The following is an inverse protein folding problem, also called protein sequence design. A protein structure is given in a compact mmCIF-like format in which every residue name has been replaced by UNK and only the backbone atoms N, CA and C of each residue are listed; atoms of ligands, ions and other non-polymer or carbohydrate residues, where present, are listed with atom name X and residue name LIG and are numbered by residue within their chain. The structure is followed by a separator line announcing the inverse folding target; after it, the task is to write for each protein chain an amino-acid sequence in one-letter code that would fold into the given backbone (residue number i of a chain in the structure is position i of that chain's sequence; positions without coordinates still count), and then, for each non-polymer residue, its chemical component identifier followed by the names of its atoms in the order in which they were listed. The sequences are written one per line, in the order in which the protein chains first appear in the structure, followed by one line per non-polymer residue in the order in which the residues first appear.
data_IF_661637170071
#
_entry.id   IF_661637170071
#
_cell.length_a   1.000
_cell.length_b   1.000
_cell.length_c   1.000
_cell.angle_alpha   90.00
_cell.angle_beta   90.00
_cell.angle_gamma   90.00
#
_symmetry.space_group_name_H-M   'P 1'
#
loop_
_entity.id
_entity.type
_entity.pdbx_description
1 polymer ?
#
# COMPACT_ATOMS: atom_id res chain seq x y z
N UNK A 1 34.26 10.99 13.05
CA UNK A 1 33.33 10.89 12.15
C UNK A 1 32.54 9.69 12.37
N UNK A 2 30.90 9.79 12.25
CA UNK A 2 29.66 9.16 12.44
C UNK A 2 30.23 7.86 11.56
N UNK A 3 30.01 6.77 12.28
CA UNK A 3 30.12 5.85 10.98
C UNK A 3 29.19 5.65 9.92
N UNK A 4 29.53 4.74 8.81
CA UNK A 4 29.16 4.62 7.74
C UNK A 4 27.57 4.05 8.10
N UNK A 5 26.66 4.02 7.76
CA UNK A 5 25.15 3.08 7.60
C UNK A 5 25.66 1.49 6.79
N UNK A 6 25.11 0.93 7.23
CA UNK A 6 25.69 -0.57 7.23
C UNK A 6 24.75 -0.89 5.05
N UNK A 7 25.85 -1.71 4.23
CA UNK A 7 25.43 -1.86 2.73
C UNK A 7 24.57 -1.94 2.65
N UNK A 8 23.41 -2.49 3.13
CA UNK A 8 22.08 -2.92 2.61
C UNK A 8 21.25 -1.49 2.80
N UNK A 9 21.50 -0.99 3.65
CA UNK A 9 20.60 0.46 3.87
C UNK A 9 21.27 1.32 2.65
N UNK A 10 22.52 1.82 2.65
CA UNK A 10 23.28 2.24 1.32
C UNK A 10 22.38 1.80 0.24
N UNK A 11 22.70 0.15 -0.53
CA UNK A 11 21.84 -0.07 -1.32
C UNK A 11 20.37 0.02 -1.47
N UNK A 12 19.44 -0.21 -0.76
CA UNK A 12 18.59 0.13 -1.01
C UNK A 12 17.95 1.95 -1.05
N UNK A 13 19.16 2.65 -0.46
CA UNK A 13 18.86 4.15 -1.21
C UNK A 13 19.09 4.01 -2.21
N UNK A 14 20.21 3.62 -2.79
CA UNK A 14 20.68 4.01 -4.25
C UNK A 14 20.03 3.60 -5.04
N UNK A 15 19.21 2.04 -4.55
CA UNK A 15 18.40 1.97 -5.45
C UNK A 15 16.73 2.27 -5.65
N UNK A 16 16.46 3.10 -4.79
CA UNK A 16 15.48 3.77 -5.12
C UNK A 16 15.46 5.59 -5.40
N UNK A 17 16.65 5.98 -5.42
CA UNK A 17 17.17 7.21 -6.06
C UNK A 17 18.21 7.27 -7.14
N UNK A 18 18.41 6.37 -7.68
CA UNK A 18 19.57 6.13 -9.15
C UNK A 18 19.17 5.38 -9.75
N UNK A 19 18.40 3.98 -9.04
CA UNK A 19 18.29 3.37 -10.21
C UNK A 19 17.71 3.65 -11.46
N UNK A 20 17.82 3.75 -12.78
CA UNK A 20 17.27 3.92 -13.68
C UNK A 20 16.27 3.16 -14.23
N UNK A 21 15.23 3.62 -14.85
CA UNK A 21 14.03 2.47 -15.11
C UNK A 21 13.97 2.49 -16.18
N UNK A 22 13.69 1.94 -17.19
CA UNK A 22 13.27 1.50 -18.72
C UNK A 22 12.02 2.21 -18.81
N UNK A 23 12.06 3.76 -18.77
CA UNK A 23 10.56 3.65 -18.99
C UNK A 23 10.03 3.51 -20.71
N UNK A 24 10.65 3.04 -21.45
CA UNK A 24 10.10 2.59 -22.34
C UNK A 24 9.32 1.69 -22.55
N UNK A 25 9.91 0.63 -21.44
CA UNK A 25 9.27 -0.92 -21.23
C UNK A 25 7.91 -0.45 -20.44
N UNK A 26 6.82 -1.21 -22.22
CA UNK A 26 5.50 -1.11 -21.89
C UNK A 26 5.11 -1.85 -21.01
N UNK A 27 5.97 -3.56 -21.14
CA UNK A 27 5.36 -4.90 -19.75
C UNK A 27 5.80 -3.90 -18.55
N UNK A 28 6.55 -3.45 -18.42
CA UNK A 28 6.87 -2.98 -16.75
C UNK A 28 5.49 -1.89 -16.04
N UNK A 29 5.34 -0.59 -17.40
CA UNK A 29 4.00 -0.19 -16.51
C UNK A 29 2.47 -0.78 -16.92
N UNK A 30 2.91 -1.71 -17.97
CA UNK A 30 1.23 -2.90 -17.74
C UNK A 30 1.12 -3.58 -16.57
N UNK A 31 2.11 -4.24 -16.20
CA UNK A 31 2.50 -5.24 -14.75
C UNK A 31 1.95 -4.32 -13.73
N UNK A 32 2.44 -3.14 -13.68
CA UNK A 32 2.43 -2.06 -12.18
C UNK A 32 0.84 -1.42 -12.25
N UNK A 33 0.48 -1.14 -13.91
CA UNK A 33 -0.83 -0.94 -13.68
C UNK A 33 -1.56 -1.78 -13.28
N UNK A 34 -1.53 -3.51 -13.49
CA UNK A 34 -2.66 -4.56 -13.65
C UNK A 34 -2.48 -4.85 -11.97
N UNK A 35 -1.15 -4.80 -11.53
CA UNK A 35 -0.81 -4.89 -9.79
C UNK A 35 -1.90 -3.98 -8.64
N UNK A 36 -2.24 -2.73 -9.45
CA UNK A 36 -2.38 -1.59 -8.58
C UNK A 36 -3.90 -1.55 -9.20
N UNK A 37 -4.74 -2.31 -10.01
CA UNK A 37 -6.00 -2.35 -9.86
C UNK A 37 -6.30 -3.49 -9.45
N UNK A 38 -5.51 -4.64 -9.02
CA UNK A 38 -5.94 -5.74 -8.36
C UNK A 38 -5.77 -5.57 -6.89
N UNK A 39 -5.23 -4.79 -6.37
CA UNK A 39 -5.14 -4.69 -5.11
C UNK A 39 -5.80 -3.50 -4.50
N UNK A 40 -6.53 -2.26 -5.48
CA UNK A 40 -7.89 -1.82 -5.14
C UNK A 40 -9.10 -2.62 -5.50
N UNK A 41 -9.17 -3.58 -6.34
CA UNK A 41 -10.09 -4.61 -6.04
C UNK A 41 -10.28 -5.11 -5.22
N UNK A 42 -9.40 -6.26 -4.93
CA UNK A 42 -9.49 -6.60 -3.32
C UNK A 42 -9.60 -5.66 -2.68
N UNK A 43 -9.46 -4.52 -2.16
CA UNK A 43 -9.55 -3.22 -1.11
C UNK A 43 -11.32 -3.07 -1.13
N UNK A 44 -11.86 -3.26 -2.31
CA UNK A 44 -13.02 -2.71 -2.53
C UNK A 44 -14.14 -3.96 -2.40
N UNK A 45 -13.83 -4.73 -2.57
CA UNK A 45 -14.43 -6.24 -2.23
C UNK A 45 -14.02 -6.21 -1.40
N UNK A 46 -12.78 -6.12 0.01
CA UNK A 46 -13.07 -6.43 1.22
C UNK A 46 -13.71 -5.53 2.15
N UNK A 47 -13.84 -4.39 1.46
CA UNK A 47 -14.46 -3.26 2.24
C UNK A 47 -16.27 -3.49 1.91
N UNK A 48 -17.08 -4.11 0.64
CA UNK A 48 -18.24 -4.61 0.43
C UNK A 48 -18.14 -4.97 1.62
N UNK A 49 -17.60 -6.39 1.55
CA UNK A 49 -17.86 -8.01 2.18
C UNK A 49 -17.74 -8.46 3.11
N UNK A 50 -16.71 -7.84 3.43
CA UNK A 50 -16.17 -7.89 5.13
C UNK A 50 -16.53 -7.13 6.16
N UNK A 51 -17.76 -7.51 6.81
CA UNK A 51 -17.93 -6.81 8.35
C UNK A 51 -16.93 -6.38 8.82
N UNK A 52 -16.42 -7.54 9.85
CA UNK A 52 -15.43 -7.44 10.73
C UNK A 52 -14.20 -6.81 10.49
N UNK A 53 -13.73 -6.79 9.02
CA UNK A 53 -13.02 -5.93 8.26
C UNK A 53 -13.00 -4.46 8.56
N UNK A 54 -14.02 -4.44 8.39
CA UNK A 54 -14.95 -2.36 8.76
C UNK A 54 -14.24 -1.93 10.20
N UNK A 55 -14.27 -3.09 11.18
CA UNK A 55 -14.77 -2.25 12.50
C UNK A 55 -12.83 -2.55 12.64
N UNK A 56 -11.74 -2.18 11.81
CA UNK A 56 -10.59 -1.68 11.95
C UNK A 56 -10.38 -0.55 11.51
N UNK A 57 -11.25 -0.24 10.49
CA UNK A 57 -11.31 0.97 9.77
C UNK A 57 -11.05 2.42 10.27
N UNK A 58 -11.26 3.54 9.90
CA UNK A 58 -11.66 4.98 10.10
C UNK A 58 -10.23 5.53 11.42
N UNK A 59 -11.03 6.93 11.81
CA UNK A 59 -10.31 7.58 12.80
C UNK A 59 -10.31 6.34 14.16
N UNK A 60 -8.61 6.63 14.80
CA UNK A 60 -8.79 6.13 16.22
C UNK A 60 -9.42 6.99 17.56
N UNK A 61 -9.94 8.23 17.13
CA UNK A 61 -10.68 9.06 17.43
C UNK A 61 -11.58 9.19 17.08
N UNK A 62 -13.04 8.56 17.76
CA UNK A 62 -14.19 8.86 16.21
C UNK A 62 -14.26 10.76 16.36
N UNK A 63 -14.94 11.30 15.73
CA UNK A 63 -15.53 12.15 15.10
C UNK A 63 -14.07 13.51 14.89
N UNK A 64 -12.58 12.23 14.41
CA UNK A 64 -11.58 13.07 13.67
C UNK A 64 -11.89 13.90 12.72
N UNK A 65 -11.74 15.20 12.62
CA UNK A 65 -11.74 15.56 11.06
C UNK A 65 -10.48 16.00 10.89
N UNK A 66 -10.39 15.40 9.42
CA UNK A 66 -8.62 15.94 8.87
C UNK A 66 -9.13 16.45 7.39
N UNK A 67 -8.59 17.55 7.27
CA UNK A 67 -8.96 18.28 6.30
C UNK A 67 -7.97 17.55 4.97
N UNK A 68 -8.60 18.08 3.73
CA UNK A 68 -7.91 17.30 2.99
C UNK A 68 -7.20 15.44 3.06
N UNK A 69 -7.84 14.81 4.20
CA UNK A 69 -6.85 13.75 4.40
C UNK A 69 -7.45 12.69 3.25
N UNK A 70 -6.32 11.11 3.74
CA UNK A 70 -6.60 10.54 2.79
C UNK A 70 -8.27 9.91 3.16
N UNK A 71 -8.58 9.44 1.55
CA UNK A 71 -10.21 8.85 1.79
C UNK A 71 -9.75 7.44 1.36
N UNK A 72 -10.44 6.68 2.47
CA UNK A 72 -10.47 5.02 2.66
C UNK A 72 -11.19 4.80 1.21
N UNK A 73 -10.60 3.73 0.54
CA UNK A 73 -11.44 3.45 -0.99
C UNK A 73 -12.66 2.14 -0.25
N UNK A 74 -13.99 2.26 -0.93
CA UNK A 74 -15.12 1.75 -0.86
C UNK A 74 -15.71 2.34 0.79
N UNK A 75 -14.93 3.56 0.97
CA UNK A 75 -16.06 3.71 2.33
C UNK A 75 -16.26 5.68 2.44
N UNK A 76 -16.79 5.95 3.14
CA UNK A 76 -17.04 7.49 3.25
C UNK A 76 -15.84 7.91 4.56
N UNK A 77 -15.48 7.19 4.92
CA UNK A 77 -13.96 7.77 5.71
C UNK A 77 -12.98 8.84 5.13
N UNK A 78 -12.55 9.69 5.89
CA UNK A 78 -11.25 10.45 5.44
C UNK A 78 -10.61 10.68 6.99
N UNK A 79 -9.29 10.31 7.21
CA UNK A 79 -8.70 10.11 7.96
C UNK A 79 -7.28 10.54 7.66
N UNK A 80 -5.97 10.58 8.50
CA UNK A 80 -5.08 11.10 8.17
C UNK A 80 -3.86 9.94 7.58
N UNK A 81 -2.82 10.71 7.05
CA UNK A 81 -2.41 9.62 5.69
C UNK A 81 -2.00 8.42 6.52
N UNK A 82 -1.08 8.15 7.91
CA UNK A 82 -0.86 6.99 8.69
C UNK A 82 -2.36 6.57 8.64
N UNK A 83 -3.11 6.72 9.01
CA UNK A 83 -4.22 5.75 9.73
C UNK A 83 -4.66 5.02 7.86
N UNK A 84 -4.54 5.99 7.52
CA UNK A 84 -5.07 5.75 5.70
C UNK A 84 -4.42 4.52 4.82
N UNK A 85 -2.76 4.80 5.25
CA UNK A 85 -2.08 3.81 4.85
C UNK A 85 -2.02 2.07 5.48
N UNK A 86 -2.52 2.49 6.93
CA UNK A 86 -3.03 0.98 7.94
C UNK A 86 -4.21 0.54 7.07
N UNK A 87 -5.30 1.43 6.96
CA UNK A 87 -6.94 1.17 6.02
C UNK A 87 -6.93 0.27 4.81
N UNK A 88 -5.79 1.21 4.16
CA UNK A 88 -5.99 0.50 3.06
C UNK A 88 -5.08 -0.57 2.62
N UNK A 89 -4.20 -0.63 3.80
CA UNK A 89 -3.44 -2.28 3.69
C UNK A 89 -4.17 -3.07 4.42
N UNK A 90 -5.27 -2.87 5.18
CA UNK A 90 -5.95 -3.64 5.89
C UNK A 90 -6.79 -4.46 4.74
N UNK A 91 -7.31 -3.29 3.90
CA UNK A 91 -8.30 -3.65 3.28
C UNK A 91 -8.02 -4.63 1.72
N UNK A 92 -6.85 -4.15 1.58
CA UNK A 92 -5.90 -5.46 -0.19
C UNK A 92 -5.32 -6.42 0.93
N UNK A 93 -5.23 -6.61 1.85
CA UNK A 93 -4.89 -7.88 2.60
C UNK A 93 -5.55 -8.74 3.02
N UNK A 94 -6.67 -8.65 3.74
CA UNK A 94 -7.36 -8.88 4.72
C UNK A 94 -7.99 -10.33 4.28
N UNK A 95 -8.52 -10.18 2.68
CA UNK A 95 -8.63 -11.40 2.29
C UNK A 95 -8.28 -12.52 1.65
N UNK A 96 -6.54 -11.42 1.63
CA UNK A 96 -5.64 -13.21 0.56
C UNK A 96 -5.90 -12.97 -1.11
N UNK A 97 -6.24 -12.04 -1.47
CA UNK A 97 -6.75 -12.62 -2.59
C UNK A 97 -6.11 -11.99 -3.32
N UNK A 98 -5.26 -10.37 -3.30
CA UNK A 98 -4.19 -9.77 -3.68
C UNK A 98 -2.92 -10.97 -4.39
N UNK A 99 -1.92 -9.98 -5.23
CA UNK A 99 -0.69 -10.49 -5.46
C UNK A 99 0.34 -11.22 -4.25
N UNK A 100 1.09 -12.40 -4.79
CA UNK A 100 1.51 -13.02 -4.07
C UNK A 100 3.13 -13.46 -4.51
N UNK A 101 4.24 -12.98 -4.14
CA UNK A 101 5.41 -13.54 -4.35
C UNK A 101 6.32 -14.63 -3.58
N UNK A 102 6.35 -16.12 -4.40
CA UNK A 102 7.08 -16.98 -3.76
C UNK A 102 8.90 -16.72 -4.04
N UNK A 103 9.34 -16.27 -2.52
CA UNK A 103 11.08 -16.20 -2.99
C UNK A 103 11.60 -17.30 -2.06
N UNK A 104 13.02 -16.81 -1.07
CA UNK A 104 13.39 -17.72 -0.36
C UNK A 104 12.38 -17.00 0.93
N UNK A 105 11.54 -16.00 0.96
CA UNK A 105 10.09 -15.68 2.14
C UNK A 105 9.55 -15.18 0.89
N UNK A 106 8.31 -15.62 1.60
CA UNK A 106 7.37 -15.34 0.92
C UNK A 106 6.57 -13.78 1.34
N UNK A 107 5.85 -13.54 0.61
CA UNK A 107 5.10 -12.18 0.42
C UNK A 107 4.34 -11.78 -0.41
N UNK A 108 3.73 -10.31 -0.19
CA UNK A 108 2.81 -9.71 -0.93
C UNK A 108 2.91 -8.18 -1.45
N UNK A 109 3.66 -8.41 -2.45
CA UNK A 109 4.16 -6.81 -2.70
C UNK A 109 3.02 -5.67 -2.72
N UNK A 110 2.04 -5.94 -3.25
CA UNK A 110 0.62 -5.02 -3.10
C UNK A 110 0.10 -4.70 -1.84
N UNK A 111 0.89 -5.30 -0.80
CA UNK A 111 0.75 -4.56 1.05
C UNK A 111 1.41 -3.20 0.85
N UNK A 112 2.21 -2.77 -0.03
CA UNK A 112 3.10 -1.86 0.62
C UNK A 112 2.00 -0.25 -0.42
N UNK A 113 1.16 -1.11 -1.37
CA UNK A 113 0.17 0.42 -1.87
C UNK A 113 -0.35 1.43 -1.02
N UNK A 114 -0.97 1.00 0.15
CA UNK A 114 -1.61 1.93 1.23
C UNK A 114 -0.59 2.59 1.58
N UNK A 115 0.91 3.03 1.32
CA UNK A 115 1.55 3.54 1.83
C UNK A 115 2.10 4.90 0.56
N UNK A 116 1.93 4.43 -0.38
CA UNK A 116 1.72 5.25 -1.14
C UNK A 116 1.17 6.62 -1.33
N UNK A 117 1.64 7.76 -1.26
CA UNK A 117 0.92 8.93 -1.67
C UNK A 117 -0.08 8.72 -2.38
N UNK A 118 -1.81 8.98 -2.42
CA UNK A 118 -2.73 8.90 -3.23
C UNK A 118 -2.98 10.64 -2.65
#
# INVERSE_FOLDING_TARGET
MPQPYDQPIIDIVNYVYQYPLDEDDEEMWKCARTALLDAMGCAIETSATSAECRKLLGPVIDDTLVPDGFRVPGTGLQVDPVKGAFDLGVLIRYLDHNDALGGAEWGHPSGTVGSGHT
#
